data_IF_645392477261
#
_entry.id   IF_645392477261
#
_cell.length_a   1.000
_cell.length_b   1.000
_cell.length_c   1.000
_cell.angle_alpha   90.00
_cell.angle_beta   90.00
_cell.angle_gamma   90.00
#
_symmetry.space_group_name_H-M   'P 1'
#
loop_
_entity.id
_entity.type
_entity.pdbx_description
1 polymer ?
#
# COMPACT_ATOMS: atom_id res chain seq x y z
N UNK A 1 7.79 18.64 -4.61
CA UNK A 1 9.36 18.68 -4.62
C UNK A 1 9.53 17.67 -3.40
N UNK A 2 10.32 16.70 -3.57
CA UNK A 2 11.02 15.60 -2.80
C UNK A 2 10.93 14.67 -2.44
N UNK A 3 9.82 13.76 -2.93
CA UNK A 3 9.35 12.67 -2.17
C UNK A 3 10.26 11.70 -2.94
N UNK A 4 11.48 12.18 -3.95
CA UNK A 4 12.06 10.58 -4.32
C UNK A 4 12.74 9.91 -2.86
N UNK A 5 13.61 11.53 -2.52
CA UNK A 5 14.41 11.38 -1.25
C UNK A 5 14.11 10.12 -0.22
N UNK A 6 12.65 10.85 0.31
CA UNK A 6 12.35 10.20 1.86
C UNK A 6 11.53 8.18 1.02
N UNK A 7 11.27 8.00 0.37
CA UNK A 7 11.07 6.35 -0.12
C UNK A 7 12.03 5.83 0.35
N UNK A 8 13.20 6.28 -0.29
CA UNK A 8 14.88 5.30 -0.84
C UNK A 8 15.13 5.65 0.85
N UNK A 9 15.11 6.16 1.95
CA UNK A 9 15.65 6.30 3.40
C UNK A 9 14.67 4.86 3.85
N UNK A 10 13.31 5.13 4.09
CA UNK A 10 12.33 4.00 3.82
C UNK A 10 13.13 3.13 3.98
N UNK A 11 13.56 2.78 2.20
CA UNK A 11 13.47 1.38 2.06
C UNK A 11 15.38 0.92 2.33
N UNK A 12 15.78 1.55 3.05
CA UNK A 12 17.40 1.40 3.08
C UNK A 12 17.54 0.37 4.59
N UNK A 13 17.99 -0.41 4.71
CA UNK A 13 18.14 -1.27 5.74
C UNK A 13 17.13 -2.27 5.81
N UNK A 14 15.71 -1.99 5.15
CA UNK A 14 14.42 -2.96 5.06
C UNK A 14 14.57 -4.30 4.42
N UNK A 15 14.57 -5.35 5.04
CA UNK A 15 14.44 -6.70 4.81
C UNK A 15 13.78 -7.04 3.21
N UNK A 16 14.03 -7.43 2.01
CA UNK A 16 13.46 -7.35 0.93
C UNK A 16 13.36 -8.58 0.88
N UNK A 17 12.75 -9.38 -0.18
CA UNK A 17 12.27 -10.55 -0.35
C UNK A 17 12.01 -10.70 -1.84
N UNK A 18 12.68 -11.30 -2.82
CA UNK A 18 12.41 -11.51 -4.19
C UNK A 18 11.35 -12.90 -3.96
N UNK A 19 10.03 -12.72 -4.18
CA UNK A 19 9.05 -13.59 -4.43
C UNK A 19 8.74 -14.40 -5.50
N UNK A 20 9.13 -15.94 -5.48
CA UNK A 20 9.16 -17.10 -6.17
C UNK A 20 8.35 -17.77 -5.92
N UNK A 21 7.45 -18.26 -5.21
CA UNK A 21 6.46 -18.87 -5.16
C UNK A 21 5.20 -18.28 -4.28
N UNK A 22 3.65 -18.64 -4.55
CA UNK A 22 3.15 -18.27 -3.83
C UNK A 22 1.79 -19.74 -3.86
N UNK A 23 1.49 -20.07 -3.02
CA UNK A 23 0.17 -21.21 -2.84
C UNK A 23 -0.63 -20.86 -3.27
N UNK A 24 -1.02 -21.94 -3.97
CA UNK A 24 -2.89 -21.86 -4.54
C UNK A 24 -3.77 -21.83 -3.83
N UNK A 25 -4.65 -21.09 -4.15
CA UNK A 25 -6.02 -21.23 -3.50
C UNK A 25 -6.57 -22.77 -3.60
N UNK A 26 -7.58 -23.47 -3.20
CA UNK A 26 -8.26 -23.89 -3.44
C UNK A 26 -9.26 -23.24 -3.68
N UNK A 27 -10.26 -24.16 -4.99
CA UNK A 27 -10.92 -22.76 -5.77
C UNK A 27 -12.58 -22.98 -5.21
N UNK A 28 -12.81 -23.56 -3.89
CA UNK A 28 -13.69 -23.98 -3.33
C UNK A 28 -15.05 -22.83 -3.57
N UNK A 29 -14.64 -21.86 -3.29
CA UNK A 29 -16.19 -20.66 -2.13
C UNK A 29 -16.59 -19.42 -3.39
N UNK A 30 -15.49 -18.79 -4.23
CA UNK A 30 -15.13 -17.55 -4.83
C UNK A 30 -15.50 -16.66 -4.03
N UNK A 31 -15.40 -16.60 -2.81
CA UNK A 31 -14.77 -15.86 -1.67
C UNK A 31 -12.98 -15.29 -1.82
N UNK A 32 -12.95 -13.63 -2.43
CA UNK A 32 -11.45 -13.51 -2.04
C UNK A 32 -11.01 -14.12 -0.18
N UNK A 33 -10.65 -15.13 -0.11
CA UNK A 33 -10.60 -15.80 1.27
C UNK A 33 -8.50 -15.10 0.92
N UNK A 34 -8.59 -14.72 0.51
CA UNK A 34 -6.97 -13.79 0.18
C UNK A 34 -7.51 -12.86 0.83
N UNK A 35 -8.07 -11.79 0.94
CA UNK A 35 -8.14 -10.33 1.35
C UNK A 35 -8.24 -10.68 3.30
N UNK A 36 -8.97 -11.63 3.74
CA UNK A 36 -8.86 -11.36 4.72
C UNK A 36 -7.26 -11.81 5.25
N UNK A 37 -6.95 -12.89 4.49
CA UNK A 37 -5.61 -13.42 5.22
C UNK A 37 -4.56 -12.08 5.22
N UNK A 38 -5.04 -11.57 3.99
CA UNK A 38 -3.96 -10.16 3.76
C UNK A 38 -3.96 -8.91 4.64
N UNK A 39 -5.40 -8.52 5.20
CA UNK A 39 -5.44 -8.15 6.18
C UNK A 39 -4.83 -8.11 6.99
N UNK A 40 -5.07 -9.60 7.71
CA UNK A 40 -4.28 -10.00 8.62
C UNK A 40 -2.81 -9.78 9.55
N UNK A 41 -2.30 -10.55 7.95
CA UNK A 41 -1.55 -10.45 7.85
C UNK A 41 -0.34 -8.58 8.07
N UNK A 42 -0.88 -7.60 7.33
CA UNK A 42 -0.93 -5.99 7.67
C UNK A 42 -1.33 -5.41 8.69
N UNK A 43 -2.56 -5.89 9.22
CA UNK A 43 -2.80 -5.70 11.12
C UNK A 43 -1.79 -6.33 11.48
N UNK A 44 -1.01 -7.57 11.87
CA UNK A 44 -0.70 -8.18 12.63
C UNK A 44 0.79 -7.40 12.24
N UNK A 45 1.60 -7.12 10.67
CA UNK A 45 3.32 -6.51 10.61
C UNK A 45 2.62 -4.85 11.97
N UNK A 46 1.53 -4.38 11.64
CA UNK A 46 1.54 -3.33 11.92
C UNK A 46 1.56 -2.75 13.74
N UNK A 47 1.16 -3.88 14.28
CA UNK A 47 1.26 -3.96 15.67
C UNK A 47 2.23 -4.62 16.16
N UNK A 48 3.40 -6.19 15.47
CA UNK A 48 4.30 -6.33 16.01
C UNK A 48 5.72 -5.00 15.80
N UNK A 49 6.18 -3.94 14.98
CA UNK A 49 6.81 -4.01 15.52
C UNK A 49 7.52 -2.35 14.82
N UNK A 50 6.21 -1.49 14.23
CA UNK A 50 6.37 -0.38 13.74
C UNK A 50 7.42 0.13 12.19
N UNK A 51 7.69 -1.13 12.04
CA UNK A 51 8.50 -0.87 10.67
C UNK A 51 7.76 -1.36 9.53
N UNK A 52 8.29 0.07 8.10
CA UNK A 52 7.64 0.01 6.74
C UNK A 52 7.26 -1.34 6.48
N UNK A 53 5.76 -1.68 5.62
CA UNK A 53 6.45 -2.92 4.83
C UNK A 53 6.22 -2.15 3.22
N UNK A 54 6.93 -3.18 2.32
CA UNK A 54 7.49 -2.91 0.78
C UNK A 54 6.06 -3.95 0.63
N UNK A 55 5.80 -3.82 -1.07
CA UNK A 55 5.17 -4.46 -1.65
C UNK A 55 5.87 -3.71 -3.35
N UNK A 56 6.41 -4.30 -4.17
CA UNK A 56 6.74 -3.73 -5.39
C UNK A 56 6.61 -5.33 -6.67
N UNK A 57 6.63 -4.58 -7.41
CA UNK A 57 6.86 -5.26 -9.18
C UNK A 57 8.08 -4.13 -9.73
N UNK A 58 8.78 -5.29 -10.37
CA UNK A 58 9.98 -4.35 -11.52
C UNK A 58 10.18 -5.34 -12.57
N UNK A 59 10.09 -4.87 -13.45
CA UNK A 59 10.65 -5.64 -14.92
C UNK A 59 11.80 -4.83 -15.26
N UNK A 60 12.92 -5.41 -15.23
CA UNK A 60 14.40 -5.00 -15.44
C UNK A 60 14.87 -4.78 -16.95
N UNK A 61 14.62 -5.55 -17.73
CA UNK A 61 14.52 -5.95 -19.48
C UNK A 61 13.64 -5.63 -20.01
N UNK A 62 13.51 -5.30 -21.17
CA UNK A 62 12.66 -5.54 -21.58
C UNK A 62 12.17 -6.50 -22.55
N UNK A 63 10.53 -7.11 -22.54
CA UNK A 63 10.46 -8.43 -22.64
C UNK A 63 11.07 -9.25 -21.74
N UNK A 64 11.82 -8.95 -20.87
CA UNK A 64 11.93 -10.02 -19.52
C UNK A 64 10.85 -10.49 -18.07
N UNK A 65 11.00 -11.55 -17.52
CA UNK A 65 10.02 -11.17 -16.34
C UNK A 65 9.91 -10.43 -15.39
N UNK A 66 8.48 -10.26 -14.62
CA UNK A 66 8.10 -9.07 -14.14
C UNK A 66 8.50 -9.87 -12.22
N UNK A 67 9.42 -9.21 -11.36
CA UNK A 67 9.70 -9.87 -10.49
C UNK A 67 9.13 -9.17 -9.18
N UNK A 68 8.36 -9.96 -8.16
CA UNK A 68 7.73 -9.02 -7.26
C UNK A 68 8.62 -9.32 -5.91
N UNK A 69 8.54 -7.67 -5.51
CA UNK A 69 9.42 -7.87 -3.79
C UNK A 69 8.22 -7.64 -3.52
N UNK A 70 8.83 -8.22 -2.14
CA UNK A 70 8.07 -7.87 -0.25
C UNK A 70 8.69 -7.55 0.42
N UNK A 71 8.80 -6.43 1.45
CA UNK A 71 9.70 -6.06 2.87
C UNK A 71 9.30 -5.80 3.27
N UNK A 72 9.90 -5.57 4.57
CA UNK A 72 9.50 -5.85 5.87
C UNK A 72 9.47 -6.78 6.84
N UNK A 73 9.99 -6.57 8.21
CA UNK A 73 10.44 -7.33 9.21
C UNK A 73 8.83 -8.04 9.50
N UNK A 74 7.82 -7.64 9.49
CA UNK A 74 6.55 -8.25 9.76
C UNK A 74 6.06 -9.26 8.69
N UNK A 75 6.46 -8.59 7.62
CA UNK A 75 6.11 -9.68 6.28
C UNK A 75 6.41 -10.73 6.19
N UNK A 76 8.37 -10.08 6.28
CA UNK A 76 9.33 -11.99 5.87
C UNK A 76 9.59 -12.80 7.33
N UNK A 77 8.80 -13.41 7.22
CA UNK A 77 9.14 -14.39 8.75
C UNK A 77 10.11 -15.11 9.23
N UNK A 78 10.67 -15.54 8.09
CA UNK A 78 11.65 -16.48 8.33
C UNK A 78 12.59 -16.66 7.47
N UNK A 79 14.18 -16.65 7.37
CA UNK A 79 15.50 -16.28 6.52
C UNK A 79 16.10 -17.34 6.97
N UNK A 80 16.47 -18.33 6.24
CA UNK A 80 16.90 -19.60 6.42
C UNK A 80 18.12 -19.60 5.35
N UNK A 81 19.40 -19.02 5.66
CA UNK A 81 20.81 -19.72 4.26
C UNK A 81 20.38 -18.62 3.21
N UNK A 82 19.65 -17.19 3.14
CA UNK A 82 19.08 -16.42 1.97
C UNK A 82 17.49 -16.65 1.14
N UNK A 83 16.96 -17.90 1.50
CA UNK A 83 15.73 -18.50 1.29
C UNK A 83 14.55 -17.77 2.27
N UNK A 84 13.40 -17.37 2.41
CA UNK A 84 12.67 -16.72 2.96
C UNK A 84 11.12 -17.03 3.07
N UNK A 85 10.58 -17.24 4.01
CA UNK A 85 8.86 -17.43 3.82
C UNK A 85 8.28 -15.71 4.11
N UNK A 86 7.42 -15.85 3.72
CA UNK A 86 6.23 -14.82 3.62
C UNK A 86 5.15 -15.19 4.60
N UNK A 87 4.18 -13.71 5.53
CA UNK A 87 3.44 -13.46 6.14
C UNK A 87 2.47 -13.45 4.84
N UNK A 88 3.04 -12.55 3.82
CA UNK A 88 2.14 -11.63 2.82
C UNK A 88 3.20 -12.07 1.25
N UNK A 89 2.39 -12.33 0.79
CA UNK A 89 1.42 -13.81 0.41
C UNK A 89 1.49 -14.52 1.66
N UNK A 90 0.60 -14.99 2.44
CA UNK A 90 0.80 -16.15 3.85
C UNK A 90 1.23 -17.32 2.91
N UNK A 91 2.43 -17.81 3.37
CA UNK A 91 2.77 -19.12 2.68
C UNK A 91 3.77 -19.06 1.34
N UNK A 92 3.80 -17.82 1.07
CA UNK A 92 4.86 -17.31 -0.10
C UNK A 92 6.28 -17.48 0.17
N UNK A 93 6.93 -18.38 -0.77
CA UNK A 93 8.21 -17.90 -0.57
C UNK A 93 9.37 -17.23 -1.27
N UNK A 94 10.29 -17.21 -1.21
CA UNK A 94 11.20 -16.27 -2.02
C UNK A 94 12.74 -16.13 -1.39
N UNK A 95 13.54 -15.27 -2.12
CA UNK A 95 14.79 -14.79 -1.97
C UNK A 95 14.89 -13.41 -1.38
N UNK A 96 15.65 -13.64 -0.01
CA UNK A 96 16.52 -12.23 0.44
C UNK A 96 17.36 -12.18 -0.79
N UNK A 97 17.10 -10.41 -0.55
CA UNK A 97 17.84 -9.42 -1.57
C UNK A 97 18.78 -8.53 -0.77
N UNK A 98 20.27 -9.20 -0.76
CA UNK A 98 20.91 -8.65 0.63
C UNK A 98 21.25 -6.87 0.23
N UNK A 99 20.96 -6.47 -0.60
CA UNK A 99 20.81 -4.92 -0.80
C UNK A 99 19.62 -4.21 -1.25
N UNK A 100 18.66 -5.24 -0.57
CA UNK A 100 17.15 -4.12 -0.86
C UNK A 100 16.76 -4.10 -2.38
N UNK A 101 15.50 -3.06 -2.24
CA UNK A 101 15.47 -2.53 -3.77
C UNK A 101 16.15 -1.47 -4.14
N UNK A 102 16.95 -0.87 -4.89
CA UNK A 102 17.80 0.42 -5.13
C UNK A 102 16.99 1.56 -6.06
N UNK A 103 17.36 2.03 -5.70
CA UNK A 103 17.51 3.73 -6.56
C UNK A 103 17.70 3.57 -8.12
N UNK A 104 18.78 3.08 -7.65
CA UNK A 104 19.87 2.90 -9.52
C UNK A 104 19.26 1.81 -10.52
N UNK A 105 17.68 1.10 -9.77
CA UNK A 105 17.44 0.10 -10.42
C UNK A 105 16.67 0.34 -11.69
N UNK A 106 16.42 1.93 -12.02
CA UNK A 106 15.63 2.54 -12.87
C UNK A 106 16.40 3.63 -12.93
N UNK A 107 16.70 4.41 -14.10
CA UNK A 107 16.55 5.78 -14.81
C UNK A 107 15.95 6.87 -14.23
N UNK A 108 15.14 6.60 -14.21
CA UNK A 108 13.83 7.89 -14.20
C UNK A 108 12.89 7.21 -12.92
N UNK A 109 12.71 7.86 -11.71
CA UNK A 109 11.32 7.42 -11.03
C UNK A 109 10.56 8.96 -10.47
N UNK A 110 9.19 8.72 -10.63
CA UNK A 110 7.93 9.30 -10.09
C UNK A 110 7.38 9.04 -8.92
N UNK A 111 7.26 9.84 -8.02
CA UNK A 111 5.91 9.78 -6.91
C UNK A 111 4.43 9.87 -7.59
N UNK A 112 3.86 8.79 -7.37
CA UNK A 112 2.42 8.84 -7.48
C UNK A 112 1.85 9.41 -6.24
N UNK A 113 0.98 10.21 -6.47
CA UNK A 113 -0.18 10.73 -5.51
C UNK A 113 -1.07 9.82 -6.08
N UNK A 114 -1.86 9.86 -4.62
CA UNK A 114 -3.48 8.64 -4.54
C UNK A 114 -4.12 9.91 -3.91
N UNK A 115 -5.29 9.67 -4.53
CA UNK A 115 -6.58 10.57 -4.22
C UNK A 115 -7.43 9.95 -3.00
N UNK A 116 -7.24 9.84 -1.64
CA UNK A 116 -7.78 9.31 -1.17
C UNK A 116 -9.44 10.28 -0.40
N UNK A 117 -10.38 10.31 -1.05
CA UNK A 117 -11.63 10.96 -1.07
C UNK A 117 -12.98 9.74 -0.54
N UNK A 118 -13.37 9.80 0.33
CA UNK A 118 -14.25 9.14 0.94
C UNK A 118 -15.91 9.08 0.47
N UNK A 119 -15.83 10.38 -0.54
CA UNK A 119 -17.09 10.51 -1.19
C UNK A 119 -16.84 10.04 -2.24
N UNK A 120 -15.28 9.37 -2.85
CA UNK A 120 -15.22 8.42 -4.08
C UNK A 120 -15.48 7.12 -3.77
N UNK A 121 -15.61 6.51 -3.04
CA UNK A 121 -16.09 5.23 -2.41
C UNK A 121 -17.36 4.84 -2.51
N UNK A 122 -17.96 4.88 -3.35
CA UNK A 122 -19.12 4.33 -3.28
C UNK A 122 -19.50 2.91 -3.35
N UNK A 123 -20.04 2.32 -2.15
CA UNK A 123 -20.10 0.77 -2.27
C UNK A 123 -20.75 0.44 -3.04
N UNK A 124 -21.46 1.09 -3.74
CA UNK A 124 -23.01 0.85 -4.58
C UNK A 124 -22.36 0.31 -6.43
N UNK A 125 -21.42 1.51 -6.31
CA UNK A 125 -20.86 1.32 -7.58
C UNK A 125 -19.74 0.10 -8.28
N UNK A 126 -20.04 -1.00 -7.25
CA UNK A 126 -19.39 -2.17 -8.02
C UNK A 126 -19.72 -2.81 -9.01
N UNK A 127 -20.19 -2.46 -10.00
CA UNK A 127 -20.94 -2.40 -11.02
C UNK A 127 -19.87 -2.03 -12.77
N UNK A 128 -19.27 -0.74 -11.76
CA UNK A 128 -18.70 -0.07 -13.33
C UNK A 128 -17.72 -1.12 -13.67
N UNK A 129 -18.13 -1.14 -15.17
CA UNK A 129 -17.44 -1.97 -16.63
C UNK A 129 -15.45 -1.92 -15.85
N UNK A 130 -15.04 -3.16 -15.97
CA UNK A 130 -13.79 -3.59 -14.94
C UNK A 130 -12.97 -3.12 -16.20
N UNK A 131 -12.51 -2.13 -15.36
CA UNK A 131 -10.84 -0.98 -15.94
C UNK A 131 -9.88 -2.02 -15.66
N UNK A 132 -9.34 -2.25 -16.88
CA UNK A 132 -8.41 -3.41 -16.80
C UNK A 132 -7.62 -3.35 -15.49
N UNK A 133 -7.27 -4.45 -14.92
CA UNK A 133 -6.30 -4.52 -13.57
C UNK A 133 -4.96 -3.91 -13.90
N UNK A 134 -4.27 -3.14 -13.10
CA UNK A 134 -2.68 -3.00 -13.54
C UNK A 134 -2.45 -4.23 -14.38
N UNK A 135 -2.72 -5.33 -14.04
CA UNK A 135 -1.91 -6.64 -14.36
C UNK A 135 -2.36 -7.06 -16.24
N UNK A 136 -3.93 -6.92 -16.10
CA UNK A 136 -4.61 -6.92 -17.40
C UNK A 136 -4.34 -5.88 -18.55
N UNK A 137 -3.89 -4.69 -17.87
CA UNK A 137 -3.93 -2.79 -18.63
C UNK A 137 -2.46 -3.24 -18.76
N UNK A 138 -1.72 -2.32 -17.74
CA UNK A 138 -0.51 -2.17 -18.25
C UNK A 138 0.54 -2.80 -18.27
N UNK A 139 0.45 -3.54 -17.00
CA UNK A 139 1.75 -5.22 -17.12
C UNK A 139 1.51 -5.81 -18.66
N UNK A 140 0.33 -6.19 -19.38
CA UNK A 140 0.03 -6.94 -20.43
C UNK A 140 0.31 -6.37 -21.55
N UNK A 141 0.55 -5.06 -22.19
CA UNK A 141 0.87 -4.29 -23.15
C UNK A 141 2.30 -3.80 -22.69
N UNK A 142 2.77 -3.75 -21.92
CA UNK A 142 3.89 -2.67 -21.29
C UNK A 142 4.84 -3.77 -21.70
N UNK A 143 5.81 -3.65 -22.52
CA UNK A 143 6.73 -4.70 -22.57
C UNK A 143 8.13 -3.87 -22.38
N UNK A 144 8.15 -2.45 -22.09
CA UNK A 144 9.92 -1.68 -21.70
C UNK A 144 10.03 -2.04 -20.34
N UNK A 145 11.40 -2.07 -19.81
CA UNK A 145 11.89 -1.56 -18.55
C UNK A 145 11.06 -0.57 -17.45
N UNK A 146 10.12 -1.58 -16.57
CA UNK A 146 9.41 -0.87 -15.71
C UNK A 146 9.88 -1.39 -13.86
N UNK A 147 9.54 -0.39 -13.21
CA UNK A 147 9.39 -0.92 -11.86
C UNK A 147 7.80 0.33 -11.05
N UNK A 148 6.99 -0.40 -10.03
CA UNK A 148 6.39 -0.11 -9.54
C UNK A 148 6.19 -0.23 -7.79
N UNK A 149 6.74 0.62 -6.78
CA UNK A 149 6.98 0.45 -5.55
C UNK A 149 5.82 1.18 -4.36
N UNK A 150 5.01 -0.07 -4.05
CA UNK A 150 4.18 0.81 -2.68
C UNK A 150 5.23 0.51 -1.26
N UNK A 151 5.22 1.66 -0.14
CA UNK A 151 5.92 1.02 0.87
C UNK A 151 4.78 2.15 1.94
N UNK A 152 4.32 1.08 2.52
CA UNK A 152 3.45 1.76 3.78
C UNK A 152 4.42 1.77 5.07
N UNK A 153 4.14 3.10 5.62
CA UNK A 153 5.21 3.17 7.43
C UNK A 153 3.73 3.44 7.94
N UNK A 154 3.99 2.92 9.05
CA UNK A 154 3.25 2.76 10.29
C UNK A 154 3.31 3.77 10.86
N UNK A 155 1.54 4.49 11.13
CA UNK A 155 1.59 6.12 11.49
C UNK A 155 1.42 5.57 13.37
N UNK A 156 2.31 6.14 13.74
CA UNK A 156 2.33 5.78 15.26
C UNK A 156 1.03 6.47 16.19
N UNK A 157 0.32 5.48 17.30
CA UNK A 157 -0.63 6.07 17.91
C UNK A 157 -0.87 7.20 18.52
N UNK A 158 -0.13 8.33 18.44
CA UNK A 158 -0.28 9.27 19.18
C UNK A 158 -0.08 10.05 18.18
N UNK A 159 0.36 9.78 16.98
CA UNK A 159 0.12 10.81 15.88
C UNK A 159 -1.27 10.75 14.71
N UNK A 160 -1.79 9.32 14.84
CA UNK A 160 -3.11 8.77 14.54
C UNK A 160 -4.27 9.69 15.73
N UNK A 161 -4.07 9.65 17.19
CA UNK A 161 -4.98 10.28 17.82
C UNK A 161 -4.73 12.10 17.54
N UNK A 162 -3.73 12.69 17.24
CA UNK A 162 -3.52 13.92 16.85
C UNK A 162 -4.49 14.42 15.55
N UNK A 163 -4.11 13.80 14.58
CA UNK A 163 -4.56 13.60 13.27
C UNK A 163 -6.23 13.37 12.99
N UNK A 164 -6.83 12.40 14.28
CA UNK A 164 -8.49 12.16 14.42
C UNK A 164 -8.69 13.98 15.42
N UNK A 165 -8.32 14.40 16.04
CA UNK A 165 -8.80 15.15 16.97
C UNK A 165 -8.55 16.57 15.91
N UNK A 166 -7.47 16.86 15.18
CA UNK A 166 -7.58 17.89 14.01
C UNK A 166 -8.55 17.89 13.04
N UNK A 167 -8.95 16.47 12.71
CA UNK A 167 -9.92 15.83 11.83
C UNK A 167 -11.36 16.01 12.28
N UNK A 168 -11.39 16.21 13.45
CA UNK A 168 -12.87 16.59 14.23
C UNK A 168 -12.92 18.03 14.53
N UNK A 169 -12.38 18.67 14.65
CA UNK A 169 -11.94 20.32 14.57
C UNK A 169 -12.26 20.73 13.43
N UNK A 170 -11.69 20.39 12.39
CA UNK A 170 -12.67 20.99 11.05
C UNK A 170 -13.58 20.64 10.19
N UNK A 171 -13.91 19.00 10.70
CA UNK A 171 -15.20 18.45 10.57
C UNK A 171 -16.61 19.76 11.05
N UNK A 172 -16.41 19.77 13.06
CA UNK A 172 -16.58 20.73 13.54
C UNK A 172 -17.36 22.15 12.66
N UNK A 173 -15.99 22.81 12.36
CA UNK A 173 -16.50 24.09 11.83
C UNK A 173 -17.25 23.85 9.93
N UNK A 174 -16.70 22.89 9.26
CA UNK A 174 -17.37 23.00 8.21
C UNK A 174 -18.79 22.81 8.15
N UNK A 175 -19.33 21.80 9.39
CA UNK A 175 -20.22 21.66 9.77
C UNK A 175 -21.47 22.97 10.28
N UNK A 176 -20.85 24.05 11.10
CA UNK A 176 -21.42 24.72 11.39
C UNK A 176 -21.20 26.01 10.52
N UNK A 177 -21.16 25.92 8.89
CA UNK A 177 -21.00 26.74 7.83
C UNK A 177 -21.94 26.32 6.96
N UNK A 178 -22.14 24.63 6.99
CA UNK A 178 -22.59 24.28 5.78
C UNK A 178 -23.83 24.48 5.37
N UNK A 179 -24.74 24.85 6.52
CA UNK A 179 -26.16 25.47 5.73
C UNK A 179 -25.87 26.93 5.02
N UNK A 180 -24.57 27.84 4.77
CA UNK A 180 -24.65 29.16 4.84
C UNK A 180 -23.42 29.07 3.16
N UNK A 181 -22.81 28.18 3.11
CA UNK A 181 -22.20 27.10 1.70
C UNK A 181 -22.22 25.75 1.42
N UNK A 182 -22.72 25.51 0.17
CA UNK A 182 -22.62 24.18 -0.52
C UNK A 182 -21.20 23.61 -0.72
N UNK A 183 -19.76 24.00 -1.08
CA UNK A 183 -18.50 23.80 -0.77
C UNK A 183 -18.54 22.98 0.78
N UNK A 184 -18.83 23.86 1.66
CA UNK A 184 -18.95 23.80 3.47
C UNK A 184 -19.39 22.40 3.36
N UNK A 185 -20.87 22.27 3.40
CA UNK A 185 -21.42 20.90 3.11
C UNK A 185 -20.66 19.61 2.58
N UNK A 186 -20.24 20.22 1.49
CA UNK A 186 -19.24 19.12 0.70
C UNK A 186 -18.39 18.39 1.24
N UNK A 187 -17.75 19.24 2.44
CA UNK A 187 -16.33 19.34 3.39
C UNK A 187 -16.69 18.75 4.55
N UNK A 188 -17.75 19.15 4.85
CA UNK A 188 -18.41 18.29 6.25
C UNK A 188 -18.64 16.95 6.16
N UNK A 189 -19.20 16.27 4.95
CA UNK A 189 -19.31 14.97 4.75
C UNK A 189 -18.66 14.28 4.26
N UNK A 190 -17.04 14.85 3.73
CA UNK A 190 -15.80 14.47 3.33
C UNK A 190 -15.26 13.86 4.77
N UNK A 191 -15.80 15.36 5.48
CA UNK A 191 -14.75 15.19 6.65
C UNK A 191 -15.14 14.25 7.54
N UNK A 192 -16.33 13.67 7.42
CA UNK A 192 -17.13 12.76 8.55
C UNK A 192 -16.62 11.67 7.73
N UNK A 193 -16.76 11.10 6.92
CA UNK A 193 -16.23 9.68 6.36
C UNK A 193 -15.30 9.38 6.71
N UNK A 194 -13.67 10.89 6.51
CA UNK A 194 -12.42 10.57 6.94
C UNK A 194 -12.60 10.00 8.00
N UNK A 195 -13.74 10.85 8.97
CA UNK A 195 -13.28 10.61 10.62
C UNK A 195 -13.66 9.53 11.17
N UNK A 196 -14.63 8.57 10.15
CA UNK A 196 -14.74 7.48 10.55
C UNK A 196 -14.01 6.15 10.09
N UNK A 197 -12.96 6.52 9.15
CA UNK A 197 -11.91 5.68 8.62
C UNK A 197 -10.77 5.62 9.95
N UNK A 198 -10.87 6.90 10.09
CA UNK A 198 -9.43 7.20 11.27
C UNK A 198 -10.07 6.21 12.71
N UNK A 199 -11.42 6.66 13.07
CA UNK A 199 -11.79 5.55 14.21
C UNK A 199 -11.98 4.20 14.12
N UNK A 200 -11.75 3.37 12.96
CA UNK A 200 -11.51 2.31 12.27
C UNK A 200 -9.73 2.22 12.48
N UNK A 201 -8.95 3.27 12.04
CA UNK A 201 -7.81 2.05 12.04
C UNK A 201 -7.15 2.46 13.33
N UNK A 202 -7.91 2.81 14.80
CA UNK A 202 -7.34 2.12 16.01
C UNK A 202 -7.03 0.82 16.42
N UNK A 203 -8.32 0.06 15.66
CA UNK A 203 -7.60 -1.08 15.37
C UNK A 203 -6.98 -2.56 14.49
N UNK A 204 -7.38 -1.74 13.01
CA UNK A 204 -6.65 -2.11 12.10
C UNK A 204 -5.29 -1.46 12.09
N UNK A 205 -4.80 -0.76 12.50
CA UNK A 205 -3.53 -0.01 12.41
C UNK A 205 -4.12 1.48 10.94
N UNK A 206 -2.66 2.17 10.92
CA UNK A 206 -2.92 3.39 10.10
C UNK A 206 -1.92 3.44 9.66
N UNK A 207 -1.96 3.36 8.04
CA UNK A 207 -0.72 3.82 7.04
C UNK A 207 -0.11 4.38 6.39
N UNK A 208 0.50 5.08 6.47
CA UNK A 208 1.90 5.76 5.35
C UNK A 208 1.92 5.49 4.53
N UNK A 209 1.08 5.69 3.17
CA UNK A 209 1.21 4.91 1.82
C UNK A 209 2.54 5.94 0.97
N UNK A 210 3.01 5.43 0.31
CA UNK A 210 4.30 6.19 -0.69
C UNK A 210 4.42 5.34 -1.70
N UNK A 211 3.90 5.67 -2.98
CA UNK A 211 4.07 5.14 -4.19
C UNK A 211 4.70 5.60 -5.60
N UNK A 212 5.67 4.90 -5.95
CA UNK A 212 7.05 5.39 -6.66
C UNK A 212 6.56 4.82 -7.97
N UNK A 213 6.76 4.97 -9.36
CA UNK A 213 7.01 4.27 -10.32
C UNK A 213 8.06 4.83 -10.98
N UNK A 214 8.77 3.67 -11.41
CA UNK A 214 10.08 3.91 -12.51
C UNK A 214 9.43 3.16 -13.50
N UNK A 215 10.71 3.80 -14.60
CA UNK A 215 11.13 3.68 -16.04
C UNK A 215 12.33 3.88 -16.68
N UNK A 216 12.51 3.46 -17.56
CA UNK A 216 13.85 3.82 -18.78
C UNK A 216 13.51 5.07 -19.17
#
# INVERSE_FOLDING_TARGET
>A
MALGADIWELLRGLPVCRLLEVPRPDRADGRDEWRDQRLAALVSAYHAGGEPVLVGWRRAAAFGPTEVFVGGSGLVADRDGGAATLSLPAGGRGVVLPGGVAEDAMPHWVGIGGIADGLLVDERLQEEPARPSLEDGLLSVWMRPFAWLLVAEPVDPSEAGRLADDLADRQRRARSMAEMSPEESVAAVRMERRHRELRRSATDGLWRVHLAAGAE
#
